data_IF_504748390103
#
_entry.id   IF_504748390103
#
_cell.length_a   1.000
_cell.length_b   1.000
_cell.length_c   1.000
_cell.angle_alpha   90.00
_cell.angle_beta   90.00
_cell.angle_gamma   90.00
#
_symmetry.space_group_name_H-M   'P 1'
#
loop_
_entity.id
_entity.type
_entity.pdbx_description
1 polymer ?
#
# COMPACT_ATOMS: atom_id res chain seq x y z
N UNK A 1 22.21 -7.84 -5.33
CA UNK A 1 20.81 -7.21 -5.30
C UNK A 1 19.71 -8.31 -5.16
N UNK A 2 18.60 -8.53 -4.77
CA UNK A 2 17.89 -9.60 -4.93
C UNK A 2 16.35 -8.79 -5.39
N UNK A 3 15.74 -9.11 -6.62
CA UNK A 3 14.51 -9.13 -6.80
C UNK A 3 13.67 -9.27 -6.28
N UNK A 4 13.60 -10.52 -5.68
CA UNK A 4 12.41 -11.25 -4.54
C UNK A 4 11.96 -10.62 -3.56
N UNK A 5 13.15 -9.92 -3.02
CA UNK A 5 13.39 -8.73 -1.73
C UNK A 5 12.61 -7.62 -1.96
N UNK A 6 13.31 -6.85 -3.14
CA UNK A 6 12.78 -5.50 -3.54
C UNK A 6 10.67 -5.82 -3.82
N UNK A 7 11.07 -7.14 -4.52
CA UNK A 7 9.41 -6.74 -4.55
C UNK A 7 8.43 -7.11 -3.79
N UNK A 8 9.00 -7.82 -2.62
CA UNK A 8 8.02 -7.90 -1.37
C UNK A 8 7.93 -6.76 -0.98
N UNK A 9 8.93 -5.87 -0.67
CA UNK A 9 9.47 -4.53 0.06
C UNK A 9 8.35 -3.21 -0.85
N UNK A 10 8.36 -3.69 -1.88
CA UNK A 10 7.16 -2.87 -2.82
C UNK A 10 6.22 -2.92 -2.52
N UNK A 11 5.73 -4.67 -2.52
CA UNK A 11 4.35 -5.11 -2.48
C UNK A 11 3.51 -4.63 -1.19
N UNK A 12 4.81 -4.18 -0.20
CA UNK A 12 4.02 -3.86 0.98
C UNK A 12 3.87 -2.18 1.20
N UNK A 13 4.63 -1.65 0.65
CA UNK A 13 4.56 -0.27 0.68
C UNK A 13 3.70 0.05 0.09
N UNK A 14 3.09 -0.80 -1.07
CA UNK A 14 1.73 -0.28 -2.20
C UNK A 14 0.73 -1.15 -1.58
N UNK A 15 0.89 -1.91 -0.58
CA UNK A 15 -0.13 -2.27 0.62
C UNK A 15 -0.61 -1.31 1.54
N UNK A 16 0.29 -0.51 1.98
CA UNK A 16 -0.06 0.72 3.02
C UNK A 16 -1.14 1.62 2.28
N UNK A 17 0.08 2.46 1.12
CA UNK A 17 -0.66 3.27 0.14
C UNK A 17 -1.95 2.73 -0.27
N UNK A 18 -2.43 1.74 -0.43
CA UNK A 18 -3.73 1.18 -1.06
C UNK A 18 -5.04 1.33 0.77
N UNK A 19 -4.10 1.05 1.35
CA UNK A 19 -5.35 1.10 3.08
C UNK A 19 -5.23 2.73 3.09
N UNK A 20 -4.29 3.73 3.11
CA UNK A 20 -4.30 4.09 3.38
C UNK A 20 -5.34 5.18 2.46
N UNK A 21 -5.72 4.83 1.10
CA UNK A 21 -6.11 5.59 0.17
C UNK A 21 -7.92 5.37 0.63
N UNK A 22 -7.71 3.86 0.74
CA UNK A 22 -9.11 3.52 1.21
C UNK A 22 -9.83 4.05 2.47
N UNK A 23 -8.66 3.78 3.43
CA UNK A 23 -9.47 5.15 4.81
C UNK A 23 -9.82 6.09 4.36
N UNK A 24 -9.31 7.21 3.33
CA UNK A 24 -9.36 8.49 3.39
C UNK A 24 -10.68 8.39 2.35
N UNK A 25 -10.74 7.35 1.54
CA UNK A 25 -12.06 7.56 0.76
C UNK A 25 -13.18 7.29 1.75
N UNK A 26 -13.30 6.23 2.24
CA UNK A 26 -14.05 5.79 3.41
C UNK A 26 -14.74 7.00 4.41
N UNK A 27 -13.79 7.93 5.33
CA UNK A 27 -13.41 8.84 5.44
C UNK A 27 -14.85 10.31 4.96
N UNK A 28 -13.90 10.23 3.48
CA UNK A 28 -15.18 10.99 2.53
C UNK A 28 -16.69 11.11 2.80
N UNK A 29 -16.97 9.79 2.23
CA UNK A 29 -18.50 8.94 1.93
C UNK A 29 -19.25 9.03 3.66
N UNK A 30 -18.33 9.31 4.77
CA UNK A 30 -19.20 9.13 6.05
C UNK A 30 -18.84 10.53 6.66
#
# INVERSE_FOLDING_TARGET
LNTLVTIGAMTEKNTKSTNNSLANMGGSLV
#
